data_IF_463139950734
#
_entry.id   IF_463139950734
#
_cell.length_a   1.000
_cell.length_b   1.000
_cell.length_c   1.000
_cell.angle_alpha   90.00
_cell.angle_beta   90.00
_cell.angle_gamma   90.00
#
_symmetry.space_group_name_H-M   'P 1'
#
loop_
_entity.id
_entity.type
_entity.pdbx_description
1 polymer ?
#
# COMPACT_ATOMS: atom_id res chain seq x y z
N UNK A 1 3.40 9.00 -7.57
CA UNK A 1 4.63 7.94 -8.69
C UNK A 1 3.64 8.51 -10.17
N UNK A 2 4.98 8.78 -11.18
CA UNK A 2 4.63 9.25 -12.05
C UNK A 2 4.69 7.70 -13.38
N UNK A 3 3.85 7.32 -13.91
CA UNK A 3 3.76 6.04 -15.00
C UNK A 3 5.43 6.42 -15.67
N UNK A 4 5.42 7.53 -15.87
CA UNK A 4 6.67 7.37 -16.94
C UNK A 4 8.08 6.79 -15.72
N UNK A 5 8.30 7.57 -14.65
CA UNK A 5 9.27 7.14 -13.39
C UNK A 5 9.49 5.65 -13.42
N UNK A 6 8.34 4.96 -13.43
CA UNK A 6 8.25 3.64 -13.13
C UNK A 6 8.64 2.76 -14.30
N UNK A 7 8.47 2.86 -15.70
CA UNK A 7 8.28 2.89 -16.69
C UNK A 7 10.27 2.91 -17.09
N UNK A 8 11.11 3.70 -16.63
CA UNK A 8 12.22 4.11 -16.66
C UNK A 8 13.40 2.82 -15.84
N UNK A 9 12.35 2.48 -14.52
CA UNK A 9 12.94 1.50 -13.24
C UNK A 9 12.77 0.20 -13.87
N UNK A 10 11.43 0.03 -14.57
CA UNK A 10 10.70 -1.97 -15.09
C UNK A 10 10.98 -1.26 -16.54
N UNK A 11 12.11 -1.15 -17.74
CA UNK A 11 12.67 -1.32 -18.64
C UNK A 11 12.09 -2.44 -19.71
N UNK A 12 10.68 -3.27 -18.96
CA UNK A 12 10.28 -4.57 -19.50
C UNK A 12 8.87 -4.23 -20.20
N UNK A 13 9.08 -4.01 -21.68
CA UNK A 13 7.91 -3.81 -22.24
C UNK A 13 7.21 -4.35 -22.24
N UNK A 14 6.52 -5.97 -21.98
CA UNK A 14 6.18 -6.97 -21.91
C UNK A 14 5.26 -6.98 -20.17
N UNK A 15 5.59 -6.03 -19.35
CA UNK A 15 5.16 -5.98 -18.08
C UNK A 15 3.77 -4.86 -18.64
N UNK A 16 3.93 -3.93 -19.04
CA UNK A 16 3.47 -3.01 -19.29
C UNK A 16 2.65 -3.27 -20.56
N UNK A 17 2.22 -4.04 -21.35
CA UNK A 17 1.17 -4.80 -21.94
C UNK A 17 0.32 -5.97 -21.08
N UNK A 18 1.11 -6.62 -20.47
CA UNK A 18 0.33 -7.26 -19.50
C UNK A 18 -0.17 -6.52 -18.24
N UNK A 19 0.10 -5.34 -17.59
CA UNK A 19 -0.78 -4.56 -17.05
C UNK A 19 -1.93 -3.91 -17.74
N UNK A 20 -2.21 -3.40 -18.96
CA UNK A 20 -2.69 -3.09 -20.06
C UNK A 20 -3.73 -4.26 -20.07
N UNK A 21 -3.69 -5.40 -20.62
CA UNK A 21 -4.45 -6.42 -19.86
C UNK A 21 -4.97 -6.55 -18.96
N UNK A 22 -4.25 -6.68 -17.72
CA UNK A 22 -4.82 -6.49 -16.28
C UNK A 22 -6.07 -5.68 -16.21
N UNK A 23 -5.86 -4.29 -16.65
CA UNK A 23 -6.91 -3.13 -16.37
C UNK A 23 -7.85 -3.65 -17.22
N UNK A 24 -7.93 -4.17 -18.37
CA UNK A 24 -9.50 -4.62 -18.98
C UNK A 24 -10.28 -6.05 -18.05
N UNK A 25 -8.73 -6.59 -17.71
CA UNK A 25 -9.41 -8.00 -16.71
C UNK A 25 -10.15 -7.64 -15.44
N UNK A 26 -9.17 -6.52 -14.74
CA UNK A 26 -9.96 -5.99 -13.70
C UNK A 26 -11.27 -5.44 -13.90
N UNK A 27 -11.91 -4.83 -15.11
CA UNK A 27 -13.61 -4.09 -15.44
C UNK A 27 -13.96 -5.79 -15.72
N UNK A 28 -13.43 -6.32 -16.08
CA UNK A 28 -14.29 -7.64 -16.30
C UNK A 28 -14.95 -8.41 -15.50
N UNK A 29 -13.77 -9.08 -14.61
CA UNK A 29 -14.22 -9.66 -12.79
C UNK A 29 -14.76 -8.45 -11.77
N UNK A 30 -14.60 -7.16 -12.10
CA UNK A 30 -15.43 -6.66 -11.12
C UNK A 30 -16.75 -6.13 -11.81
N UNK A 31 -17.27 -6.67 -12.76
CA UNK A 31 -18.62 -6.45 -13.27
C UNK A 31 -19.51 -7.57 -12.70
N UNK A 32 -20.77 -6.85 -12.43
CA UNK A 32 -21.92 -7.47 -11.71
C UNK A 32 -23.29 -7.79 -12.75
N UNK A 33 -24.09 -8.71 -12.39
CA UNK A 33 -25.52 -8.89 -13.33
C UNK A 33 -26.27 -7.39 -12.65
N UNK A 34 -25.97 -7.10 -11.71
CA UNK A 34 -26.25 -5.44 -11.56
C UNK A 34 -25.50 -4.46 -12.43
N UNK A 35 -26.37 -3.97 -12.77
CA UNK A 35 -25.79 -2.80 -13.77
C UNK A 35 -25.50 -1.70 -12.69
N UNK A 36 -25.77 -0.88 -11.49
CA UNK A 36 -26.04 -0.53 -10.61
C UNK A 36 -24.63 -0.78 -9.63
N UNK A 37 -24.55 -2.13 -8.93
CA UNK A 37 -23.38 -2.45 -8.58
C UNK A 37 -22.39 -2.45 -9.20
N UNK A 38 -22.42 -2.71 -10.23
CA UNK A 38 -21.26 -2.20 -11.87
C UNK A 38 -20.66 -1.20 -11.38
N UNK A 39 -21.49 -0.27 -11.52
CA UNK A 39 -21.21 1.22 -11.74
C UNK A 39 -20.64 1.79 -10.01
N UNK A 40 -20.94 1.43 -9.03
CA UNK A 40 -20.19 1.58 -7.93
C UNK A 40 -18.85 0.72 -8.04
N UNK A 41 -18.86 -0.40 -8.07
CA UNK A 41 -17.55 -1.25 -7.35
C UNK A 41 -16.35 -0.94 -8.86
N UNK A 42 -16.73 -0.52 -9.76
CA UNK A 42 -15.92 0.25 -11.02
C UNK A 42 -15.75 1.31 -10.63
N UNK A 43 -16.28 2.60 -9.97
CA UNK A 43 -15.74 3.70 -9.85
C UNK A 43 -14.39 4.21 -9.43
N UNK A 44 -13.61 3.16 -8.41
CA UNK A 44 -12.33 3.62 -8.25
C UNK A 44 -11.27 3.22 -9.52
N UNK A 45 -12.18 2.23 -9.99
CA UNK A 45 -11.04 1.76 -11.01
C UNK A 45 -11.32 2.31 -12.04
N UNK A 46 -12.30 3.00 -12.39
CA UNK A 46 -12.15 4.04 -13.34
C UNK A 46 -11.34 5.33 -13.05
N UNK A 47 -11.40 5.85 -12.28
CA UNK A 47 -10.52 6.92 -11.38
C UNK A 47 -8.93 6.61 -11.56
N UNK A 48 -8.36 5.51 -12.12
CA UNK A 48 -7.50 4.73 -11.98
C UNK A 48 -6.27 4.62 -11.16
N UNK A 49 -5.10 4.70 -11.16
CA UNK A 49 -3.98 4.45 -9.75
C UNK A 49 -3.10 3.83 -10.42
N UNK A 50 -1.93 4.43 -9.59
CA UNK A 50 -0.43 3.34 -10.12
C UNK A 50 -0.51 2.16 -10.01
N UNK A 51 -1.40 1.22 -9.94
CA UNK A 51 -1.53 -0.19 -10.01
C UNK A 51 -0.30 -0.97 -9.56
N UNK A 52 0.60 -0.50 -8.51
CA UNK A 52 1.50 -0.64 -7.82
C UNK A 52 1.74 -2.05 -7.65
N UNK A 53 0.64 -2.69 -6.76
CA UNK A 53 0.64 -3.89 -6.41
C UNK A 53 0.59 -5.19 -7.81
N UNK A 54 -0.13 -4.24 -8.55
CA UNK A 54 -0.19 -5.28 -9.71
C UNK A 54 0.42 -5.72 -10.31
N UNK A 55 1.73 -4.06 -10.34
CA UNK A 55 2.78 -4.44 -11.10
C UNK A 55 3.81 -4.99 -10.68
N UNK A 56 3.92 -5.05 -8.82
CA UNK A 56 4.62 -6.08 -8.31
C UNK A 56 3.97 -7.65 -8.69
N UNK A 57 3.76 -8.19 -8.81
CA UNK A 57 3.20 -9.10 -8.92
C UNK A 57 3.58 -9.60 -10.89
N UNK A 58 3.14 -8.77 -11.49
CA UNK A 58 3.61 -8.97 -12.99
C UNK A 58 5.14 -9.31 -12.94
N UNK A 59 5.49 -8.40 -12.06
CA UNK A 59 7.65 -8.20 -12.31
C UNK A 59 7.91 -9.51 -11.94
N UNK A 60 7.11 -9.97 -10.22
CA UNK A 60 7.57 -11.57 -9.91
C UNK A 60 7.52 -12.88 -10.45
N UNK A 61 6.21 -12.56 -11.61
CA UNK A 61 5.85 -13.55 -12.55
C UNK A 61 6.63 -13.53 -13.53
N UNK A 62 8.16 -12.59 -13.43
CA UNK A 62 8.85 -12.75 -14.47
C UNK A 62 10.28 -13.84 -14.09
N UNK A 63 9.81 -14.21 -13.27
CA UNK A 63 10.70 -14.94 -12.41
C UNK A 63 10.49 -16.96 -12.55
N UNK A 64 9.44 -17.16 -13.65
CA UNK A 64 9.12 -18.41 -14.02
C UNK A 64 8.48 -18.28 -14.84
N UNK A 65 8.08 -19.65 -15.78
CA UNK A 65 8.06 -19.53 -17.08
C UNK A 65 6.59 -20.52 -17.22
N UNK A 66 5.70 -20.01 -16.16
CA UNK A 66 4.48 -20.59 -16.53
C UNK A 66 3.18 -19.61 -17.63
N UNK A 67 2.05 -19.93 -16.76
CA UNK A 67 0.80 -19.43 -17.61
C UNK A 67 0.36 -17.40 -17.75
N UNK A 68 1.19 -16.74 -18.15
CA UNK A 68 0.72 -15.47 -17.98
C UNK A 68 -0.78 -15.03 -17.75
N UNK A 69 -1.39 -15.23 -18.34
CA UNK A 69 -2.74 -15.23 -17.70
C UNK A 69 -2.68 -15.83 -16.49
N UNK A 70 -2.28 -16.29 -15.10
CA UNK A 70 -2.53 -17.19 -14.47
C UNK A 70 -1.97 -15.64 -13.55
N UNK A 71 -0.96 -15.44 -13.83
CA UNK A 71 0.35 -14.09 -13.79
C UNK A 71 -0.50 -12.65 -13.31
N UNK A 72 -2.12 -12.18 -14.58
CA UNK A 72 -2.44 -11.69 -14.81
C UNK A 72 -3.68 -11.82 -13.66
N UNK A 73 -4.15 -13.02 -13.62
CA UNK A 73 -4.98 -13.28 -12.37
C UNK A 73 -4.57 -12.82 -11.18
N UNK A 74 -3.59 -13.04 -10.70
CA UNK A 74 -2.73 -12.91 -9.83
C UNK A 74 -2.74 -11.44 -9.22
N UNK A 75 -2.64 -10.71 -10.32
CA UNK A 75 -2.60 -8.97 -10.32
C UNK A 75 -3.79 -8.51 -9.80
N UNK A 76 -4.43 -8.81 -10.83
CA UNK A 76 -6.26 -8.54 -10.72
C UNK A 76 -6.60 -8.77 -9.37
N UNK A 77 -6.30 -10.16 -8.50
CA UNK A 77 -6.74 -10.57 -7.45
C UNK A 77 -6.46 -9.81 -6.12
N UNK A 78 -4.95 -9.29 -6.30
CA UNK A 78 -4.67 -8.34 -5.41
C UNK A 78 -4.74 -7.07 -5.12
N UNK A 79 -4.91 -6.46 -6.71
CA UNK A 79 -5.29 -4.96 -6.38
C UNK A 79 -7.33 -5.24 -6.37
N UNK A 80 -8.13 -6.12 -6.67
CA UNK A 80 -9.49 -6.36 -6.28
C UNK A 80 -9.56 -5.90 -4.37
N UNK A 81 -8.78 -6.40 -3.66
CA UNK A 81 -8.49 -6.55 -2.59
C UNK A 81 -8.14 -5.07 -2.18
N UNK A 82 -7.17 -4.95 -2.69
CA UNK A 82 -6.48 -3.62 -2.32
C UNK A 82 -7.93 -2.32 -2.28
N UNK A 83 -8.43 -1.85 -3.32
CA UNK A 83 -9.79 -1.71 -4.27
C UNK A 83 -10.65 -1.65 -3.11
N UNK A 84 -10.94 -2.68 -2.75
CA UNK A 84 -12.32 -3.42 -1.62
C UNK A 84 -11.53 -2.86 -0.08
N UNK A 85 -10.44 -2.87 -0.20
CA UNK A 85 -10.16 -2.05 1.49
C UNK A 85 -10.30 -0.37 1.13
N UNK A 86 -9.92 0.03 -0.27
CA UNK A 86 -10.24 1.61 0.00
C UNK A 86 -11.24 2.21 0.39
N UNK A 87 -12.65 1.31 -0.59
CA UNK A 87 -13.86 1.35 -0.25
C UNK A 87 -14.29 1.26 1.23
N UNK A 88 -13.59 0.72 2.19
CA UNK A 88 -14.03 0.55 3.54
C UNK A 88 -12.91 1.44 3.83
N UNK A 89 -11.94 1.89 3.67
CA UNK A 89 -11.16 3.13 4.55
C UNK A 89 -11.89 3.93 3.91
N UNK A 90 -12.48 5.01 2.59
CA UNK A 90 -13.17 5.76 2.64
C UNK A 90 -14.34 5.98 3.67
N UNK A 91 -14.77 4.65 3.96
CA UNK A 91 -16.32 4.41 4.69
C UNK A 91 -15.62 5.32 6.74
N UNK A 92 -14.42 4.62 7.14
CA UNK A 92 -13.57 4.35 8.38
C UNK A 92 -12.92 5.95 8.51
N UNK A 93 -12.46 6.95 7.50
CA UNK A 93 -11.98 7.47 7.88
C UNK A 93 -13.21 9.14 7.31
N UNK A 94 -14.64 8.80 7.27
CA UNK A 94 -14.96 9.71 6.69
C UNK A 94 -14.64 10.64 5.12
N UNK A 95 -13.58 10.03 4.67
CA UNK A 95 -13.10 10.44 3.77
C UNK A 95 -14.13 11.37 2.42
N UNK A 96 -13.65 12.45 2.21
CA UNK A 96 -14.43 13.08 1.26
C UNK A 96 -13.94 13.24 -0.56
N UNK A 97 -12.84 12.84 -0.51
CA UNK A 97 -12.12 12.52 -2.01
C UNK A 97 -11.15 11.38 -1.84
N UNK A 98 -11.09 10.34 -3.25
CA UNK A 98 -9.79 9.70 -3.12
C UNK A 98 -9.80 9.77 -4.66
N UNK A 99 -8.52 9.41 -4.75
CA UNK A 99 -7.95 9.19 -6.40
C UNK A 99 -8.12 10.79 -7.24
N UNK A 100 -8.49 11.91 -6.66
CA UNK A 100 -8.87 13.04 -7.52
C UNK A 100 -10.03 13.08 -7.71
N UNK A 101 -11.06 12.14 -7.26
CA UNK A 101 -12.78 11.81 -7.14
C UNK A 101 -13.09 12.42 -6.11
N UNK A 102 -14.68 12.67 -5.90
CA UNK A 102 -15.48 12.18 -4.44
C UNK A 102 -15.08 10.96 -4.04
N UNK A 103 -14.93 10.47 -2.96
CA UNK A 103 -15.10 9.55 -2.44
C UNK A 103 -16.26 8.33 -2.61
N UNK A 104 -16.64 6.87 -2.65
CA UNK A 104 -17.63 6.30 -3.07
C UNK A 104 -18.70 6.54 -1.69
N UNK A 105 -17.95 6.54 -0.16
CA UNK A 105 -19.45 6.75 0.97
C UNK A 105 -20.17 8.41 0.53
N UNK A 106 -19.42 9.35 -0.30
CA UNK A 106 -19.93 10.55 -0.22
C UNK A 106 -20.59 10.67 -1.27
N UNK A 107 -20.30 10.26 -2.64
CA UNK A 107 -20.89 10.10 -4.01
C UNK A 107 -22.38 9.33 -3.89
N UNK A 108 -22.41 8.11 -3.31
CA UNK A 108 -23.54 7.25 -2.75
C UNK A 108 -23.85 7.40 -1.26
N UNK A 109 -23.18 6.34 -1.01
CA UNK A 109 -23.38 6.61 0.77
C UNK A 109 -22.52 5.52 1.64
N UNK A 110 -22.25 5.47 3.06
CA UNK A 110 -21.49 4.71 3.54
C UNK A 110 -21.97 3.27 3.10
N UNK A 111 -22.67 2.67 3.40
CA UNK A 111 -24.06 1.20 3.20
C UNK A 111 -23.49 0.83 1.59
N UNK A 112 -23.31 1.53 0.65
CA UNK A 112 -22.85 1.22 -0.93
C UNK A 112 -21.28 0.99 -0.80
N UNK A 113 -20.77 2.04 -0.37
CA UNK A 113 -19.61 2.14 -0.35
C UNK A 113 -18.83 0.19 0.41
N UNK A 114 -19.54 0.53 1.69
CA UNK A 114 -19.31 -1.33 2.21
C UNK A 114 -19.64 -2.50 1.49
N UNK A 115 -21.08 -2.68 0.63
CA UNK A 115 -20.88 -3.28 -0.17
C UNK A 115 -19.98 -3.32 -1.57
N UNK A 116 -19.93 -2.38 -2.06
CA UNK A 116 -18.90 -2.37 -3.12
C UNK A 116 -17.55 -3.24 -2.37
N UNK A 117 -17.39 -2.74 -1.74
CA UNK A 117 -16.07 -3.28 -0.95
C UNK A 117 -16.00 -4.84 -0.54
N UNK A 118 -16.75 -5.41 -0.44
CA UNK A 118 -17.58 -6.43 0.05
C UNK A 118 -17.66 -7.32 -0.89
N UNK A 119 -18.12 -7.12 -2.39
CA UNK A 119 -18.76 -7.56 -3.33
C UNK A 119 -17.20 -7.68 -4.21
N UNK A 120 -15.90 -6.54 -4.39
CA UNK A 120 -14.60 -6.78 -4.89
C UNK A 120 -13.68 -7.64 -4.05
N UNK A 121 -14.27 -7.73 -2.75
CA UNK A 121 -13.40 -8.87 -2.22
C UNK A 121 -13.79 -10.49 -2.51
N UNK A 122 -15.27 -10.60 -2.18
CA UNK A 122 -15.75 -11.65 -3.33
C UNK A 122 -15.37 -11.72 -4.46
N UNK A 123 -15.56 -11.37 -5.47
CA UNK A 123 -14.54 -11.75 -6.61
C UNK A 123 -13.01 -11.78 -6.63
N UNK A 124 -12.21 -11.33 -5.99
CA UNK A 124 -10.85 -11.70 -5.89
C UNK A 124 -10.62 -13.24 -5.54
N UNK A 125 -11.68 -13.99 -4.32
CA UNK A 125 -11.55 -14.86 -3.88
C UNK A 125 -11.74 -16.22 -4.65
N UNK A 126 -13.08 -15.51 -5.73
CA UNK A 126 -13.64 -16.18 -6.92
C UNK A 126 -12.79 -16.69 -7.78
N UNK A 127 -11.90 -15.30 -8.29
CA UNK A 127 -10.81 -15.57 -9.33
C UNK A 127 -10.01 -16.39 -8.95
N UNK A 128 -9.12 -16.27 -7.46
CA UNK A 128 -8.45 -16.94 -6.91
C UNK A 128 -8.60 -18.40 -7.40
N UNK A 129 -9.70 -18.77 -7.08
CA UNK A 129 -10.37 -20.42 -6.98
C UNK A 129 -10.10 -20.92 -8.26
N UNK A 130 -11.04 -19.67 -9.01
CA UNK A 130 -10.91 -20.99 -10.57
C UNK A 130 -9.61 -20.97 -11.34
N UNK A 131 -8.90 -19.98 -11.63
CA UNK A 131 -7.48 -19.37 -12.26
C UNK A 131 -6.41 -19.91 -11.11
N UNK A 132 -5.94 -19.63 -9.81
CA UNK A 132 -4.78 -19.89 -9.20
C UNK A 132 -4.92 -20.85 -8.39
N UNK A 133 -5.70 -21.70 -7.89
CA UNK A 133 -6.11 -22.57 -6.39
C UNK A 133 -5.92 -22.10 -5.14
N UNK A 134 -6.52 -23.56 -4.38
CA UNK A 134 -6.31 -23.45 -3.37
C UNK A 134 -5.31 -22.77 -2.22
N UNK A 135 -4.10 -22.47 -2.37
CA UNK A 135 -3.26 -22.01 -1.86
C UNK A 135 -3.07 -20.89 -1.77
N UNK A 136 -3.19 -20.22 -3.03
CA UNK A 136 -3.28 -18.95 -3.22
C UNK A 136 -5.01 -17.97 -2.73
N UNK A 137 -6.05 -18.93 -2.92
CA UNK A 137 -6.51 -18.44 -1.87
C UNK A 137 -7.01 -18.44 -0.65
N UNK A 138 -5.70 -19.22 0.19
CA UNK A 138 -5.79 -19.46 1.40
C UNK A 138 -4.85 -18.33 2.03
N UNK A 139 -3.76 -17.98 0.77
CA UNK A 139 -2.60 -16.78 0.86
C UNK A 139 -3.49 -15.63 0.68
N UNK A 140 -4.30 -15.14 0.25
CA UNK A 140 -5.69 -13.91 0.00
C UNK A 140 -6.13 -13.60 0.84
N UNK A 141 -6.90 -14.72 1.62
CA UNK A 141 -7.40 -15.19 3.03
C UNK A 141 -6.88 -14.64 4.11
N UNK A 142 -5.93 -14.91 4.09
CA UNK A 142 -4.88 -14.87 5.33
C UNK A 142 -4.31 -12.97 4.86
N UNK A 143 -3.84 -12.89 3.86
CA UNK A 143 -3.54 -11.29 4.18
C UNK A 143 -4.44 -10.58 4.13
N UNK A 144 -5.87 -10.87 3.90
CA UNK A 144 -6.92 -9.82 3.70
C UNK A 144 -7.11 -9.71 5.37
N UNK A 145 -6.54 -10.78 5.88
CA UNK A 145 -7.11 -10.88 7.40
C UNK A 145 -6.17 -10.07 8.33
N UNK A 146 -4.63 -9.93 7.60
CA UNK A 146 -3.81 -9.42 8.19
C UNK A 146 -3.76 -7.74 8.07
N UNK A 147 -4.28 -7.54 7.03
CA UNK A 147 -5.12 -6.41 6.35
C UNK A 147 -5.98 -5.59 7.46
N UNK A 148 -7.01 -6.50 7.90
CA UNK A 148 -8.22 -5.66 8.48
C UNK A 148 -7.23 -5.75 9.96
N UNK A 149 -6.69 -6.61 10.91
CA UNK A 149 -5.96 -6.55 12.19
C UNK A 149 -5.06 -5.19 11.80
N UNK A 150 -4.20 -4.69 10.92
CA UNK A 150 -3.56 -3.76 11.07
C UNK A 150 -4.14 -2.49 11.14
N UNK A 151 -5.46 -2.57 10.07
CA UNK A 151 -6.89 -1.49 10.35
C UNK A 151 -7.32 -1.25 11.45
N UNK A 152 -7.28 -2.64 12.14
CA UNK A 152 -8.25 -2.22 13.43
C UNK A 152 -6.96 -2.09 14.73
N UNK A 153 -6.27 -1.80 14.18
CA UNK A 153 -5.08 -1.55 15.50
C UNK A 153 -4.94 0.29 15.48
N UNK A 154 -4.79 0.42 13.84
CA UNK A 154 -4.97 1.98 13.70
C UNK A 154 -6.04 2.76 14.40
N UNK A 155 -7.43 2.24 13.89
CA UNK A 155 -8.44 2.98 14.54
C UNK A 155 -7.98 2.29 16.32
N UNK A 156 -7.81 1.18 16.75
CA UNK A 156 -7.84 1.34 17.90
C UNK A 156 -6.83 2.63 18.77
N UNK A 157 -5.45 3.01 18.01
CA UNK A 157 -4.49 3.70 18.26
C UNK A 157 -4.39 5.48 18.05
N UNK A 158 -6.15 5.34 16.86
CA UNK A 158 -6.39 7.22 17.08
C UNK A 158 -6.53 7.49 18.33
N UNK A 159 -6.09 8.91 17.77
CA UNK A 159 -5.68 9.59 18.90
C UNK A 159 -4.88 9.24 20.32
N UNK A 160 -4.47 8.17 20.47
CA UNK A 160 -3.44 7.76 21.67
C UNK A 160 -2.08 8.45 21.03
N UNK A 161 -1.68 9.15 22.11
CA UNK A 161 -0.06 9.50 22.55
C UNK A 161 0.46 8.58 22.91
N UNK A 162 -0.17 7.10 23.46
CA UNK A 162 0.61 6.32 24.87
C UNK A 162 1.57 4.73 24.11
N UNK A 163 0.92 4.90 22.53
CA UNK A 163 1.02 3.54 21.82
C UNK A 163 2.62 3.85 21.21
N UNK A 164 3.51 2.85 20.70
CA UNK A 164 4.50 3.16 20.35
C UNK A 164 5.25 2.97 18.98
N UNK A 165 6.77 3.15 18.96
CA UNK A 165 6.91 2.66 17.16
C UNK A 165 6.94 0.91 17.12
N UNK A 166 6.44 -0.12 18.03
CA UNK A 166 6.19 -1.34 18.03
C UNK A 166 5.18 -1.33 17.49
N UNK A 167 3.86 -0.49 17.72
CA UNK A 167 2.74 -0.71 17.43
C UNK A 167 2.40 -0.16 16.02
N UNK A 168 2.86 0.92 15.66
CA UNK A 168 3.22 1.45 14.59
C UNK A 168 3.70 0.34 13.47
N UNK A 169 5.11 -0.45 14.04
CA UNK A 169 5.39 -1.49 13.21
C UNK A 169 4.36 -2.42 12.31
N UNK A 170 3.41 -2.80 13.62
CA UNK A 170 2.50 -3.84 13.60
C UNK A 170 1.59 -3.49 12.71
N UNK A 171 1.24 -2.05 12.77
CA UNK A 171 0.11 -1.51 12.09
C UNK A 171 0.43 -1.35 10.60
N UNK A 172 1.69 -0.83 9.91
CA UNK A 172 2.17 -1.06 8.34
C UNK A 172 2.25 -2.02 7.95
N UNK A 173 2.90 -3.27 8.96
CA UNK A 173 3.16 -4.34 8.44
C UNK A 173 1.88 -5.35 8.29
N UNK A 174 0.95 -4.85 8.92
CA UNK A 174 -0.79 -5.61 8.29
C UNK A 174 -1.08 -4.88 7.47
N UNK A 175 -1.25 -3.61 6.96
CA UNK A 175 -2.36 -2.69 6.77
C UNK A 175 -0.99 -2.44 4.96
N UNK A 176 -0.04 -2.11 5.12
CA UNK A 176 0.76 -2.46 3.75
C UNK A 176 1.41 -3.28 3.20
N UNK A 177 2.67 -3.72 3.88
CA UNK A 177 3.74 -4.50 3.65
C UNK A 177 3.07 -5.96 3.17
N UNK A 178 2.20 -6.46 4.39
CA UNK A 178 1.47 -7.49 3.76
C UNK A 178 0.49 -8.27 2.61
N UNK A 179 0.16 -7.11 1.99
CA UNK A 179 -0.88 -7.28 0.34
C UNK A 179 0.68 -7.27 -0.57
N UNK A 180 1.84 -6.17 -0.44
CA UNK A 180 2.67 -5.87 -0.73
C UNK A 180 3.47 -7.65 -1.65
N UNK A 181 3.78 -8.13 -0.23
CA UNK A 181 4.07 -9.12 0.05
C UNK A 181 3.38 -10.45 -0.91
N UNK A 182 2.15 -10.54 -0.79
CA UNK A 182 1.35 -11.33 -0.98
C UNK A 182 0.92 -11.05 -2.79
N UNK A 183 1.51 -9.84 -2.78
CA UNK A 183 1.49 -9.44 -4.44
C UNK A 183 2.78 -9.96 -5.36
N UNK A 184 3.78 -10.05 -4.85
CA UNK A 184 5.10 -10.55 -5.11
C UNK A 184 5.06 -12.45 -5.23
N UNK A 185 4.71 -12.45 -4.06
CA UNK A 185 4.59 -14.44 -3.56
C UNK A 185 3.29 -14.45 -4.08
N UNK A 186 2.45 -14.21 -4.84
CA UNK A 186 1.03 -14.80 -5.39
C UNK A 186 1.41 -15.02 -7.29
N UNK A 187 2.43 -13.76 -8.02
CA UNK A 187 3.09 -13.37 -8.94
C UNK A 187 4.12 -14.20 -9.39
N UNK A 188 5.06 -14.73 -8.77
CA UNK A 188 5.77 -16.20 -8.80
C UNK A 188 5.22 -17.41 -8.71
N UNK A 189 4.62 -17.59 -7.76
CA UNK A 189 3.23 -18.44 -7.57
C UNK A 189 2.66 -19.29 -8.90
N UNK A 190 1.72 -17.78 -9.36
CA UNK A 190 1.40 -18.04 -10.66
C UNK A 190 2.36 -18.70 -12.21
N UNK A 191 3.27 -17.88 -11.63
CA UNK A 191 4.33 -17.64 -13.08
C UNK A 191 5.09 -19.56 -13.16
N UNK A 192 4.64 -20.51 -12.25
CA UNK A 192 5.65 -21.93 -11.71
C UNK A 192 7.10 -21.28 -10.99
N UNK A 193 7.48 -20.50 -10.76
CA UNK A 193 8.50 -19.97 -10.13
C UNK A 193 9.25 -21.34 -9.08
N UNK A 194 10.07 -21.34 -9.05
CA UNK A 194 10.99 -22.20 -8.02
C UNK A 194 10.77 -21.83 -6.43
N UNK A 195 10.79 -22.04 -5.61
CA UNK A 195 10.22 -22.40 -3.67
C UNK A 195 11.43 -21.29 -3.69
N UNK A 196 12.40 -21.12 -4.21
CA UNK A 196 13.61 -20.15 -3.54
C UNK A 196 13.47 -19.12 -3.78
N UNK A 197 12.98 -18.89 -5.32
CA UNK A 197 12.54 -17.76 -5.33
C UNK A 197 11.58 -16.65 -5.29
N UNK A 198 10.46 -18.01 -4.95
CA UNK A 198 9.42 -17.47 -4.87
C UNK A 198 9.39 -16.51 -2.99
N UNK A 199 10.37 -17.58 -2.26
CA UNK A 199 10.71 -16.84 -0.93
C UNK A 199 11.36 -15.70 -0.54
N UNK A 200 12.23 -15.89 -1.61
CA UNK A 200 13.36 -14.08 -2.00
C UNK A 200 12.71 -13.21 -2.01
N UNK A 201 11.95 -13.44 -3.28
CA UNK A 201 11.11 -11.82 -3.74
C UNK A 201 9.59 -11.49 -2.95
N UNK A 202 9.21 -12.52 -2.10
CA UNK A 202 8.20 -12.65 -0.87
C UNK A 202 9.11 -11.68 0.44
N UNK A 203 10.40 -11.90 0.53
CA UNK A 203 11.33 -11.56 1.17
C UNK A 203 11.34 -9.73 0.94
N UNK A 204 11.88 -10.01 0.05
CA UNK A 204 12.06 -8.43 -0.89
C UNK A 204 10.53 -7.68 -0.70
N UNK A 205 9.92 -7.73 -1.24
CA UNK A 205 8.39 -7.68 -0.90
C UNK A 205 7.90 -6.77 0.31
N UNK A 206 8.15 -7.81 1.00
CA UNK A 206 7.83 -6.99 2.27
C UNK A 206 8.45 -6.43 3.37
N UNK A 207 9.94 -6.28 3.48
CA UNK A 207 10.96 -5.28 3.69
C UNK A 207 10.49 -4.11 2.79
N UNK A 208 10.50 -3.90 1.07
CA UNK A 208 9.83 -3.10 0.65
C UNK A 208 8.67 -2.09 0.78
N UNK A 209 7.70 -3.10 1.31
CA UNK A 209 6.42 -2.56 1.74
C UNK A 209 6.63 -1.91 2.65
N UNK A 210 7.38 -2.47 3.70
CA UNK A 210 7.56 -1.36 5.00
C UNK A 210 8.44 -0.34 4.76
N UNK A 211 9.40 0.02 3.44
CA UNK A 211 10.13 1.22 3.23
C UNK A 211 9.25 2.11 2.72
N UNK A 212 8.27 1.45 1.66
CA UNK A 212 7.28 2.13 0.85
C UNK A 212 6.19 3.34 1.69
N UNK A 213 5.93 2.37 3.16
CA UNK A 213 4.91 3.33 3.97
C UNK A 213 6.09 4.08 5.15
N UNK A 214 7.03 3.80 5.65
CA UNK A 214 7.92 4.95 6.01
C UNK A 214 7.94 6.03 5.76
N UNK A 215 8.51 5.92 4.46
CA UNK A 215 8.44 6.66 2.85
C UNK A 215 7.40 7.85 2.92
N UNK A 216 6.55 7.28 2.73
CA UNK A 216 5.26 8.07 2.39
C UNK A 216 4.66 8.55 3.79
N UNK A 217 5.16 8.33 4.88
CA UNK A 217 4.97 9.02 6.48
C UNK A 217 6.11 10.18 6.28
N UNK A 218 7.54 10.01 6.56
CA UNK A 218 8.30 11.00 6.22
C UNK A 218 7.46 12.08 5.61
N UNK A 219 7.24 11.55 4.02
CA UNK A 219 7.09 12.90 3.06
C UNK A 219 5.56 13.62 3.58
N UNK A 220 4.06 12.42 3.97
CA UNK A 220 3.17 13.37 4.46
C UNK A 220 3.70 15.03 5.56
N UNK A 221 4.94 14.93 6.30
CA UNK A 221 4.77 15.91 6.84
C UNK A 221 6.42 16.55 6.31
N UNK A 222 6.71 16.26 4.84
CA UNK A 222 8.39 17.17 4.44
C UNK A 222 7.55 17.52 3.36
N UNK A 223 6.22 17.55 2.33
CA UNK A 223 6.23 17.68 1.41
C UNK A 223 5.05 18.96 0.87
N UNK A 224 5.40 19.71 0.45
CA UNK A 224 4.30 20.89 0.16
C UNK A 224 2.95 20.58 -0.24
N UNK A 225 2.12 21.13 -0.27
CA UNK A 225 0.45 20.93 -0.76
C UNK A 225 0.82 20.66 -2.29
N UNK A 226 1.23 21.09 -2.97
CA UNK A 226 1.54 20.92 -4.52
C UNK A 226 2.05 19.88 -4.50
N UNK A 227 2.59 18.97 -3.90
CA UNK A 227 3.47 18.01 -4.08
C UNK A 227 2.59 16.57 -3.88
N UNK A 228 1.86 17.03 -2.62
CA UNK A 228 0.70 15.99 -1.83
C UNK A 228 -0.13 15.88 -2.64
N UNK A 229 -1.07 16.72 -3.25
CA UNK A 229 -2.31 16.95 -3.55
C UNK A 229 -3.40 16.95 -2.06
N UNK A 230 -2.54 17.20 -0.70
CA UNK A 230 -3.60 17.36 0.20
C UNK A 230 -2.62 18.22 1.29
N UNK A 231 -3.33 18.40 2.48
CA UNK A 231 -2.57 19.42 3.72
C UNK A 231 -1.57 18.90 4.22
N UNK A 232 -0.03 19.14 4.30
CA UNK A 232 1.14 18.50 5.04
C UNK A 232 0.58 17.96 6.33
N UNK A 233 1.34 16.73 6.96
CA UNK A 233 0.51 16.54 8.10
C UNK A 233 -0.84 16.31 8.08
N UNK A 234 -1.46 15.83 7.04
CA UNK A 234 -2.95 14.85 7.34
C UNK A 234 -3.46 13.83 8.33
N UNK A 235 -2.06 13.02 8.38
CA UNK A 235 -2.07 12.24 9.29
C UNK A 235 -2.67 12.57 10.57
N UNK A 236 -2.14 13.19 10.77
CA UNK A 236 -2.17 14.42 12.80
C UNK A 236 -3.57 14.37 13.09
N UNK A 237 -3.80 15.23 11.73
CA UNK A 237 -5.20 15.69 11.91
C UNK A 237 -6.14 14.74 11.87
N UNK A 238 -6.37 13.78 11.18
CA UNK A 238 -7.05 12.39 11.48
C UNK A 238 -6.46 11.53 12.78
N UNK A 239 -5.55 11.86 13.33
CA UNK A 239 -5.52 11.66 14.66
C UNK A 239 -4.10 10.28 14.31
N UNK A 240 -4.05 9.80 13.63
CA UNK A 240 -2.94 8.57 12.75
C UNK A 240 -1.46 9.43 13.33
N UNK A 241 -0.96 8.63 14.07
CA UNK A 241 0.02 8.86 14.73
C UNK A 241 2.04 8.29 14.20
N UNK A 242 2.45 8.98 13.21
CA UNK A 242 3.02 7.50 12.32
C UNK A 242 4.84 8.30 13.33
N UNK A 243 5.25 7.36 12.22
CA UNK A 243 6.84 7.29 13.10
C UNK A 243 7.29 8.79 13.41
N UNK A 244 7.34 9.55 12.54
CA UNK A 244 8.09 10.93 12.98
C UNK A 244 7.30 11.63 13.95
N UNK A 245 5.99 11.29 14.54
CA UNK A 245 5.26 12.50 15.30
C UNK A 245 5.53 11.14 16.39
N UNK A 246 5.55 9.57 16.68
CA UNK A 246 6.19 8.81 17.61
C UNK A 246 7.60 8.93 18.20
N UNK A 247 8.73 9.20 17.42
CA UNK A 247 9.93 9.62 17.64
C UNK A 247 9.95 11.04 18.45
N UNK A 248 9.00 11.84 17.82
CA UNK A 248 9.12 13.53 18.82
C UNK A 248 8.08 12.99 20.18
N UNK A 249 6.96 12.30 20.25
CA UNK A 249 6.45 12.07 21.59
C UNK A 249 7.91 11.16 22.74
N UNK A 250 8.01 10.20 22.07
CA UNK A 250 9.19 9.58 22.97
C UNK A 250 10.44 10.53 23.10
N UNK A 251 11.13 11.39 22.64
CA UNK A 251 11.65 12.45 22.71
C UNK A 251 11.30 13.24 23.81
N UNK A 252 10.31 14.37 23.43
CA UNK A 252 9.74 15.50 24.37
C UNK A 252 8.09 14.91 24.40
N UNK A 253 7.83 14.18 25.51
CA UNK A 253 6.69 13.79 25.59
C UNK A 253 5.69 14.72 26.28
N UNK A 254 5.92 15.75 26.95
CA UNK A 254 5.07 16.64 27.62
C UNK A 254 4.61 17.75 26.66
N UNK A 255 5.49 17.98 25.76
CA UNK A 255 5.63 19.25 24.88
C UNK A 255 4.63 18.44 23.51
N UNK A 256 4.98 17.24 23.27
CA UNK A 256 4.25 16.63 21.93
C UNK A 256 2.87 16.48 22.09
N UNK A 257 2.49 15.59 23.22
CA UNK A 257 1.06 15.95 23.83
C UNK A 257 0.34 16.92 23.95
N UNK A 258 0.85 17.46 24.36
CA UNK A 258 0.27 19.66 24.71
C UNK A 258 0.01 19.98 22.72
N UNK A 259 0.89 19.74 21.87
CA UNK A 259 0.66 20.31 20.82
C UNK A 259 -0.44 19.34 19.88
N UNK A 260 -0.20 18.02 20.27
CA UNK A 260 -1.37 17.15 19.33
C UNK A 260 -2.76 17.53 19.96
N UNK A 261 -2.81 17.68 21.25
CA UNK A 261 -4.07 18.14 22.11
C UNK A 261 -4.83 19.44 21.31
N UNK A 262 -3.57 20.80 21.13
CA UNK A 262 -4.27 21.88 20.65
C UNK A 262 -4.56 21.93 19.23
N UNK A 263 -4.30 20.79 18.51
CA UNK A 263 -4.35 20.74 16.74
C UNK A 263 -5.57 19.90 16.81
N UNK A 264 -5.67 19.21 17.49
CA UNK A 264 -7.49 18.29 17.95
C UNK A 264 -8.22 19.25 18.51
N UNK A 265 -8.02 20.32 19.15
CA UNK A 265 -9.38 21.29 19.67
C UNK A 265 -9.34 22.55 18.61
N UNK A 266 -8.04 22.47 17.92
CA UNK A 266 -8.32 23.40 16.51
C UNK A 266 -7.65 25.27 17.58
N UNK A 267 -7.04 24.92 18.68
CA UNK A 267 -6.56 26.21 19.25
C UNK A 267 -5.35 26.29 18.51
N UNK A 268 -4.41 25.59 17.96
CA UNK A 268 -3.16 25.76 16.98
C UNK A 268 -3.35 25.20 15.81
N UNK A 269 -2.89 26.01 14.64
CA UNK A 269 -2.94 25.30 13.50
C UNK A 269 -1.85 24.61 12.99
N UNK A 270 -1.76 23.40 12.38
CA UNK A 270 -0.80 22.16 11.96
C UNK A 270 0.32 22.86 11.56
N UNK A 271 0.49 23.78 10.57
CA UNK A 271 0.86 24.06 9.97
C UNK A 271 2.37 24.99 10.82
N UNK A 272 1.94 25.77 11.70
CA UNK A 272 2.64 26.43 12.60
C UNK A 272 3.52 25.37 13.48
N UNK A 273 2.87 24.47 13.51
CA UNK A 273 3.61 23.38 14.87
C UNK A 273 4.48 22.28 13.79
N UNK A 274 4.20 21.91 12.44
CA UNK A 274 4.64 21.00 11.42
C UNK A 274 6.34 20.78 12.27
N UNK A 275 7.01 21.30 11.81
CA UNK A 275 8.21 21.56 12.29
C UNK A 275 8.91 20.91 13.37
N UNK A 276 7.99 20.84 14.50
CA UNK A 276 8.49 19.97 15.73
C UNK A 276 8.40 18.31 15.51
N UNK A 277 7.27 17.88 14.31
CA UNK A 277 6.97 16.72 13.70
C UNK A 277 8.37 16.43 12.84
N UNK A 278 8.95 17.44 11.59
CA UNK A 278 9.68 17.43 10.70
C UNK A 278 10.89 18.16 10.74
N UNK A 279 11.87 17.88 11.66
CA UNK A 279 13.25 18.55 12.16
C UNK A 279 14.56 17.40 11.54
N UNK A 280 15.41 17.82 11.54
CA UNK A 280 16.25 17.20 11.10
C UNK A 280 16.88 16.14 12.18
N UNK A 281 16.71 16.14 13.27
CA UNK A 281 17.03 15.34 14.19
C UNK A 281 16.09 13.78 13.93
N UNK A 282 14.66 14.06 13.92
CA UNK A 282 13.18 13.03 14.33
C UNK A 282 13.36 12.62 12.49
N UNK A 283 14.01 13.19 11.71
CA UNK A 283 13.84 13.14 10.51
C UNK A 283 15.07 11.82 10.05
N UNK A 284 16.45 12.35 10.74
CA UNK A 284 17.29 10.94 10.61
C UNK A 284 17.28 9.87 11.35
N UNK A 285 16.52 10.01 12.22
CA UNK A 285 15.95 8.95 13.50
C UNK A 285 14.47 8.02 12.77
N UNK A 286 14.12 8.74 11.82
CA UNK A 286 13.06 7.70 11.00
C UNK A 286 13.54 6.98 9.90
N UNK A 287 14.19 7.80 9.62
CA UNK A 287 15.70 7.26 8.49
C UNK A 287 16.25 5.89 8.56
N UNK A 288 16.72 5.80 10.42
CA UNK A 288 17.48 4.51 10.67
C UNK A 288 16.28 3.51 10.86
N UNK A 289 15.59 3.45 10.86
CA UNK A 289 14.25 2.44 10.73
C UNK A 289 14.39 2.06 9.41
N UNK A 290 14.24 2.92 8.07
CA UNK A 290 14.74 2.51 7.13
C UNK A 290 16.00 1.46 7.02
N UNK A 291 16.57 2.02 7.48
CA UNK A 291 17.96 1.19 6.79
C UNK A 291 18.21 -0.27 7.34
N UNK A 292 17.32 -0.63 8.13
CA UNK A 292 17.69 -2.17 8.20
C UNK A 292 16.71 -2.56 7.79
N UNK A 293 15.56 -2.36 6.71
CA UNK A 293 14.57 -3.10 5.98
C UNK A 293 15.29 -2.53 4.33
N UNK A 294 16.38 -1.74 4.20
CA UNK A 294 16.77 -1.30 3.02
C UNK A 294 17.54 -2.36 3.29
N UNK A 295 18.51 -2.98 4.18
CA UNK A 295 19.69 -3.68 3.93
C UNK A 295 18.84 -5.76 3.57
N UNK A 296 17.94 -5.46 4.43
CA UNK A 296 17.06 -6.86 4.39
C UNK A 296 16.50 -6.72 2.89
N UNK A 297 15.88 -6.15 2.26
CA UNK A 297 15.31 -5.81 1.09
C UNK A 297 16.56 -6.45 0.20
N UNK A 298 17.70 -5.35 0.15
CA UNK A 298 18.55 -5.51 -1.04
C UNK A 298 19.36 -7.23 -1.05
N UNK A 299 19.31 -7.44 0.44
CA UNK A 299 19.94 -9.06 0.67
C UNK A 299 18.84 -10.15 -0.12
N UNK A 300 17.64 -9.68 0.40
CA UNK A 300 16.68 -10.78 -0.76
C UNK A 300 16.69 -11.01 -2.18
N UNK A 301 16.97 -9.12 -2.66
CA UNK A 301 16.81 -9.28 -3.73
C UNK A 301 18.38 -9.15 -4.55
N UNK A 302 19.16 -9.49 -3.95
CA UNK A 302 20.82 -10.29 -4.34
C UNK A 302 20.78 -11.79 -4.35
N UNK A 303 19.95 -12.98 -3.63
CA UNK A 303 19.53 -14.17 -3.80
C UNK A 303 19.14 -14.27 -4.99
N UNK A 304 18.06 -13.59 -5.96
CA UNK A 304 17.45 -13.57 -6.80
C UNK A 304 18.34 -13.81 -8.50
N UNK A 305 18.44 -14.80 -8.55
CA UNK A 305 19.18 -15.71 -10.43
C UNK A 305 19.29 -14.60 -11.33
N UNK A 306 18.16 -14.43 -11.52
CA UNK A 306 17.70 -13.40 -12.33
C UNK A 306 18.54 -11.75 -12.50
N UNK A 307 19.25 -11.74 -13.15
CA UNK A 307 20.31 -10.38 -13.46
C UNK A 307 19.27 -9.07 -13.15
N UNK A 308 18.50 -9.30 -14.80
CA UNK A 308 17.73 -8.17 -14.80
C UNK A 308 16.36 -8.10 -13.75
N UNK A 309 15.80 -8.73 -13.28
CA UNK A 309 14.58 -8.72 -12.30
C UNK A 309 15.34 -8.51 -10.74
N UNK A 310 16.56 -8.80 -10.99
CA UNK A 310 17.23 -8.19 -9.50
C UNK A 310 17.50 -6.89 -9.49
N UNK A 311 17.99 -6.07 -10.51
CA UNK A 311 18.36 -5.28 -10.32
C UNK A 311 17.22 -4.21 -10.72
N UNK A 312 16.08 -4.84 -11.34
CA UNK A 312 14.79 -3.57 -11.18
C UNK A 312 14.86 -3.69 -9.99
N UNK A 313 14.50 -4.75 -9.00
CA UNK A 313 14.12 -4.74 -7.40
C UNK A 313 14.82 -3.24 -6.63
N UNK A 314 16.63 -3.50 -6.79
CA UNK A 314 17.11 -2.76 -6.27
C UNK A 314 17.12 -1.28 -6.72
N UNK A 315 16.48 -0.95 -8.23
CA UNK A 315 16.02 0.27 -8.66
C UNK A 315 15.38 0.61 -7.86
N UNK A 316 13.92 0.13 -7.86
CA UNK A 316 12.63 0.52 -6.77
C UNK A 316 12.83 0.55 -5.30
N UNK A 317 14.19 -0.18 -4.82
CA UNK A 317 14.39 0.65 -3.18
C UNK A 317 14.64 1.77 -2.85
N UNK A 318 16.09 2.04 -4.23
CA UNK A 318 16.37 3.24 -4.49
C UNK A 318 15.60 4.15 -4.75
N UNK A 319 14.74 4.54 -5.87
CA UNK A 319 13.30 5.27 -5.68
C UNK A 319 12.44 5.26 -4.64
N UNK A 320 12.19 4.09 -3.95
CA UNK A 320 11.15 4.62 -2.81
C UNK A 320 12.21 5.28 -1.50
N UNK A 321 13.61 5.23 -1.77
CA UNK A 321 14.01 6.22 -0.60
C UNK A 321 14.58 7.64 -1.28
N UNK A 322 14.84 7.74 -2.63
CA UNK A 322 15.17 9.15 -2.86
C UNK A 322 13.94 10.43 -3.09
N UNK A 323 12.58 9.36 -2.87
CA UNK A 323 11.36 10.51 -2.34
C UNK A 323 11.37 11.23 -1.33
N UNK A 324 12.03 10.34 -0.17
CA UNK A 324 12.09 11.13 0.78
C UNK A 324 13.28 11.78 1.67
N UNK A 325 14.05 12.10 0.32
CA UNK A 325 15.12 13.15 0.49
C UNK A 325 14.78 14.26 -0.23
#
# INVERSE_FOLDING_TARGET
MESKELKNIIPIQSIWEDLDLLEDRLIEISSSSDPYLTEISQYLISAGGKRFRPLIALLAGKLGEGDNKKVIDAGVSVELIHLGSLYHDDVIDDATTRRGVVSTNKQWNSTLAILAGDYLLARSSELAAESLGLESVKLLASTYAQLVEGQTKEVQFSYDTNHGTEDYMKIIQGKTASLIKTSAKLGAMASDSNQESVNFISEWAWHNGIIFQITDDILDLSSDEQTLGKPSGNDILEGTYTLPVLIALKKQPEKIKKILSDVSDEKVILKEVISEFNNDEIISESKLFLKTHIEKSENAAMKIENKNIRNILLDLNRYLIERSN
#
